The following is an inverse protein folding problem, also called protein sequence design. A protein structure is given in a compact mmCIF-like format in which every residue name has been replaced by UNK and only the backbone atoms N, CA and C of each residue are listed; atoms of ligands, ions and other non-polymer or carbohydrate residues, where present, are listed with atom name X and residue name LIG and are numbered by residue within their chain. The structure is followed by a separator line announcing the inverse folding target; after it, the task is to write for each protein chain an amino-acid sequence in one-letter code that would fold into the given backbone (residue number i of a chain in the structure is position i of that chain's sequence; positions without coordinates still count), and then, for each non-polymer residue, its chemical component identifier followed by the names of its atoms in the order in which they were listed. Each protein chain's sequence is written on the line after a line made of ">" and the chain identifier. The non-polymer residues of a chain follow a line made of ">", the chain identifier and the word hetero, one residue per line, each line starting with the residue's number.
data_IF_756936179234
#
_entry.id   IF_756936179234
#
_cell.length_a   1.000
_cell.length_b   1.000
_cell.length_c   1.000
_cell.angle_alpha   90.00
_cell.angle_beta   90.00
_cell.angle_gamma   90.00
#
_symmetry.space_group_name_H-M   'P 1'
#
loop_
_entity.id
_entity.type
_entity.pdbx_description
1 polymer ?
#
# COMPACT_ATOMS: atom_id res chain seq x y z
N UNK A 1 107.52 40.72 25.80
CA UNK A 1 106.14 41.54 26.67
C UNK A 1 106.40 41.36 27.79
N UNK A 2 107.69 42.27 27.99
CA UNK A 2 107.65 43.15 29.22
C UNK A 2 108.33 44.46 29.09
N UNK A 3 108.11 45.25 28.13
CA UNK A 3 108.32 46.59 27.93
C UNK A 3 107.33 47.60 28.63
N UNK A 4 105.91 47.13 28.88
CA UNK A 4 105.02 48.02 28.91
C UNK A 4 104.57 47.93 30.39
N UNK A 5 105.21 47.17 31.36
CA UNK A 5 105.21 47.36 32.59
C UNK A 5 106.06 48.45 33.47
N UNK A 6 107.03 48.61 32.57
CA UNK A 6 108.31 49.65 33.25
C UNK A 6 108.25 50.92 33.08
N UNK A 7 107.35 51.43 32.03
CA UNK A 7 106.80 52.64 31.68
C UNK A 7 105.88 53.36 32.96
N UNK A 8 104.89 52.17 33.57
CA UNK A 8 104.25 53.13 34.37
C UNK A 8 104.68 52.90 35.57
N UNK A 9 105.91 52.87 36.28
CA UNK A 9 106.26 53.59 37.96
C UNK A 9 106.94 54.78 37.35
N UNK A 10 107.65 55.58 36.12
CA UNK A 10 107.64 56.87 36.12
C UNK A 10 106.32 57.89 36.42
N UNK A 11 106.97 58.51 37.86
CA UNK A 11 105.51 59.99 37.79
C UNK A 11 105.21 60.55 36.44
N UNK A 12 106.00 60.89 35.90
CA UNK A 12 105.35 61.73 34.74
C UNK A 12 104.18 60.90 33.86
N UNK A 13 104.62 59.52 33.40
CA UNK A 13 103.86 58.41 32.26
C UNK A 13 102.19 58.69 33.22
N UNK A 14 102.45 58.32 34.72
CA UNK A 14 101.12 58.16 35.55
C UNK A 14 100.57 59.77 35.23
N UNK A 15 101.50 60.82 35.23
CA UNK A 15 100.78 62.21 35.36
C UNK A 15 100.01 62.38 34.11
N UNK A 16 100.52 61.82 32.77
CA UNK A 16 99.93 61.95 31.56
C UNK A 16 98.79 61.30 31.61
N UNK A 17 98.42 59.94 31.96
CA UNK A 17 97.23 59.11 31.45
C UNK A 17 96.72 59.72 32.53
N UNK A 18 96.16 59.96 34.00
CA UNK A 18 95.88 60.84 34.62
C UNK A 18 94.92 62.15 34.06
N UNK A 19 95.74 62.91 33.23
CA UNK A 19 95.38 64.11 32.67
C UNK A 19 94.74 63.57 31.90
N UNK A 20 95.04 62.56 30.66
CA UNK A 20 94.20 62.15 29.89
C UNK A 20 92.81 61.48 30.23
N UNK A 21 92.50 60.30 31.15
CA UNK A 21 91.51 59.99 31.90
C UNK A 21 90.53 61.21 32.83
N UNK A 22 90.97 62.89 32.98
CA UNK A 22 89.90 63.07 33.33
C UNK A 22 90.12 64.44 31.97
N UNK A 23 90.62 64.49 31.05
CA UNK A 23 90.05 64.94 29.99
C UNK A 23 88.65 64.29 29.25
N UNK A 24 89.15 62.77 29.08
CA UNK A 24 87.91 61.73 28.41
C UNK A 24 86.86 61.84 29.63
N UNK A 25 86.77 62.13 30.71
CA UNK A 25 85.74 61.91 31.43
C UNK A 25 84.81 63.37 31.44
N UNK A 26 85.49 64.87 31.45
CA UNK A 26 85.09 65.93 31.15
C UNK A 26 84.76 65.93 29.97
N UNK A 27 84.62 65.52 29.02
CA UNK A 27 84.77 65.41 27.75
C UNK A 27 82.94 64.77 27.55
N UNK A 28 82.58 63.50 28.21
CA UNK A 28 81.75 63.10 28.30
C UNK A 28 80.71 63.68 29.42
N UNK A 29 80.90 64.44 30.62
CA UNK A 29 80.59 65.02 31.20
C UNK A 29 79.79 66.12 30.85
N UNK A 30 80.63 66.73 29.65
CA UNK A 30 80.36 68.45 29.02
C UNK A 30 79.33 67.54 28.12
N UNK A 31 79.33 66.65 27.97
CA UNK A 31 78.41 66.29 26.44
C UNK A 31 76.76 65.72 27.40
N UNK A 32 76.69 65.48 28.32
CA UNK A 32 75.81 64.68 29.30
C UNK A 32 75.38 65.84 29.78
N UNK A 33 76.12 66.94 30.80
CA UNK A 33 75.06 68.30 30.59
C UNK A 33 74.81 69.36 29.81
N UNK A 34 75.27 69.46 28.37
CA UNK A 34 74.46 69.58 27.25
C UNK A 34 73.85 68.67 27.04
N UNK A 35 72.45 68.47 27.82
CA UNK A 35 71.41 67.44 27.13
C UNK A 35 70.71 68.82 25.52
N UNK A 36 70.20 67.90 24.87
CA UNK A 36 70.47 68.92 23.57
C UNK A 36 69.31 69.48 23.52
N UNK A 37 70.14 70.79 23.72
CA UNK A 37 69.23 72.24 23.76
C UNK A 37 68.21 71.72 22.72
N UNK A 38 66.72 72.19 23.21
CA UNK A 38 65.53 71.86 22.50
C UNK A 38 65.20 73.03 22.38
N UNK A 39 65.20 73.90 21.44
CA UNK A 39 64.84 75.42 21.37
C UNK A 39 63.57 75.51 21.96
N UNK A 40 62.92 76.24 22.27
CA UNK A 40 62.04 76.70 23.19
C UNK A 40 60.56 76.84 21.81
N UNK A 41 60.88 76.64 20.55
CA UNK A 41 60.34 76.16 19.64
C UNK A 41 60.01 74.35 19.31
N UNK A 42 61.03 73.56 19.34
CA UNK A 42 60.63 72.58 19.82
C UNK A 42 59.97 71.87 20.69
N UNK A 43 60.37 72.34 22.00
CA UNK A 43 59.45 72.27 23.44
C UNK A 43 57.87 72.66 23.02
N UNK A 44 57.34 73.64 21.99
CA UNK A 44 56.05 73.93 21.58
C UNK A 44 55.60 72.77 20.66
N UNK A 45 56.30 72.52 19.61
CA UNK A 45 55.85 71.07 18.96
C UNK A 45 55.73 70.27 19.56
N UNK A 46 56.49 69.50 20.41
CA UNK A 46 56.34 68.45 21.33
C UNK A 46 55.02 68.43 21.87
N UNK A 47 54.63 69.54 22.95
CA UNK A 47 53.58 69.79 23.60
C UNK A 47 52.20 69.82 22.88
N UNK A 48 52.38 70.80 21.45
CA UNK A 48 51.37 70.51 20.12
C UNK A 48 50.93 69.03 19.92
N UNK A 49 52.31 68.37 19.61
CA UNK A 49 51.94 66.96 19.48
C UNK A 49 51.88 65.69 20.33
N UNK A 50 51.65 66.34 21.73
CA UNK A 50 51.34 65.68 22.74
C UNK A 50 49.79 66.00 23.07
N UNK A 51 49.00 66.79 22.94
CA UNK A 51 48.02 67.86 22.91
C UNK A 51 47.48 67.14 21.98
N UNK A 52 47.64 66.83 20.32
CA UNK A 52 46.84 65.74 19.54
C UNK A 52 46.79 64.97 20.05
N UNK A 53 47.65 64.43 20.02
CA UNK A 53 48.06 62.94 20.40
C UNK A 53 46.60 62.48 21.75
N UNK A 54 46.75 63.03 23.04
CA UNK A 54 45.86 63.18 23.86
C UNK A 54 44.26 63.32 23.44
N UNK A 55 43.78 64.41 22.55
CA UNK A 55 42.75 64.78 21.84
C UNK A 55 42.02 63.58 21.09
N UNK A 56 43.09 62.97 20.16
CA UNK A 56 43.05 62.02 19.61
C UNK A 56 43.01 60.20 20.22
N UNK A 57 43.23 60.18 21.15
CA UNK A 57 43.13 58.97 22.55
C UNK A 57 41.84 59.07 22.82
N UNK A 58 41.41 60.63 23.22
CA UNK A 58 39.45 60.81 23.54
C UNK A 58 38.96 60.67 22.77
N UNK A 59 38.98 60.93 21.37
CA UNK A 59 38.29 60.84 20.18
C UNK A 59 37.91 59.65 19.97
N UNK A 60 38.90 58.60 20.27
CA UNK A 60 39.26 56.77 19.98
C UNK A 60 38.47 56.47 21.25
N UNK A 61 38.52 56.78 21.82
CA UNK A 61 38.02 56.33 23.49
C UNK A 61 36.45 56.64 23.42
N UNK A 62 35.81 57.72 22.46
CA UNK A 62 34.45 58.31 22.83
C UNK A 62 33.88 57.76 21.53
N UNK A 63 34.43 57.28 20.46
CA UNK A 63 33.96 56.26 19.31
C UNK A 63 34.10 55.38 19.34
N UNK A 64 35.06 54.62 20.65
CA UNK A 64 34.85 52.79 21.01
C UNK A 64 33.53 52.75 21.63
N UNK A 65 33.09 53.99 22.85
CA UNK A 65 32.27 54.00 23.72
C UNK A 65 31.04 54.19 22.76
N UNK A 66 30.39 54.78 21.98
CA UNK A 66 29.71 55.09 20.85
C UNK A 66 29.06 54.00 20.08
N UNK A 67 30.48 52.78 19.74
CA UNK A 67 29.96 51.58 18.97
C UNK A 67 29.83 50.90 20.18
N UNK A 68 30.68 50.78 20.74
CA UNK A 68 29.92 49.43 21.86
C UNK A 68 28.43 50.09 22.48
N UNK A 69 27.87 50.54 22.67
CA UNK A 69 26.81 51.40 22.90
C UNK A 69 25.49 51.04 21.83
N UNK A 70 26.17 51.49 20.27
CA UNK A 70 25.32 50.92 19.51
C UNK A 70 25.01 49.24 19.09
N UNK A 71 26.44 48.32 19.34
CA UNK A 71 26.12 47.01 19.32
C UNK A 71 25.27 46.36 20.53
N UNK A 72 25.81 46.96 22.06
CA UNK A 72 24.65 46.85 22.66
C UNK A 72 23.02 46.94 22.35
N UNK A 73 23.10 47.82 22.08
CA UNK A 73 21.27 48.25 20.85
C UNK A 73 20.76 47.43 20.16
N UNK A 74 21.89 47.05 19.01
CA UNK A 74 21.59 46.10 17.96
C UNK A 74 21.42 44.56 18.50
N UNK A 75 22.24 44.15 19.44
CA UNK A 75 22.00 43.11 20.41
C UNK A 75 21.04 43.13 21.23
N UNK A 76 20.17 43.88 21.66
CA UNK A 76 18.58 44.18 22.36
C UNK A 76 18.07 44.14 21.31
N UNK A 77 17.60 44.92 20.50
CA UNK A 77 16.77 45.02 19.57
C UNK A 77 16.67 43.43 18.79
N UNK A 78 17.90 42.71 18.39
CA UNK A 78 17.73 41.93 18.23
C UNK A 78 17.18 40.52 18.72
N UNK A 79 17.33 40.76 20.11
CA UNK A 79 17.10 39.69 21.53
C UNK A 79 15.70 39.80 21.06
N UNK A 80 14.82 41.58 21.21
CA UNK A 80 13.60 41.57 21.14
C UNK A 80 12.46 40.97 19.86
N UNK A 81 13.46 40.81 18.95
CA UNK A 81 12.94 40.63 17.80
C UNK A 81 13.10 39.02 17.41
N UNK A 82 13.89 38.59 18.16
CA UNK A 82 13.85 36.88 17.90
C UNK A 82 12.84 35.85 19.08
N UNK A 83 12.62 37.29 20.20
CA UNK A 83 11.32 36.58 21.35
C UNK A 83 10.38 37.02 20.81
N UNK A 84 9.62 37.86 20.19
CA UNK A 84 8.52 38.22 19.01
C UNK A 84 8.32 37.26 18.08
N UNK A 85 8.90 36.82 17.45
CA UNK A 85 9.17 35.47 16.60
C UNK A 85 9.15 33.62 17.27
N UNK A 86 9.64 33.85 18.25
CA UNK A 86 9.42 32.48 19.11
C UNK A 86 8.09 32.60 19.43
N UNK A 87 7.35 33.95 20.21
CA UNK A 87 6.19 33.73 20.76
C UNK A 87 5.35 33.75 19.51
N UNK A 88 5.36 33.88 18.28
CA UNK A 88 4.69 33.94 17.15
C UNK A 88 4.61 32.19 16.44
N UNK A 89 5.66 32.13 16.61
CA UNK A 89 5.70 30.44 16.07
C UNK A 89 4.94 29.98 16.91
N UNK A 90 5.25 29.99 18.65
CA UNK A 90 4.52 29.27 19.47
C UNK A 90 3.22 29.33 19.31
N UNK A 91 2.27 30.43 19.08
CA UNK A 91 1.05 30.97 19.29
C UNK A 91 0.63 30.01 17.85
N UNK A 92 1.28 30.02 16.60
CA UNK A 92 0.85 29.27 15.40
C UNK A 92 1.18 27.96 15.62
N UNK A 93 1.85 27.59 16.72
CA UNK A 93 1.64 25.89 17.03
C UNK A 93 0.75 25.39 17.19
N UNK A 94 0.77 26.20 18.61
CA UNK A 94 -0.77 25.94 19.22
C UNK A 94 -2.11 26.44 18.71
N UNK A 95 -2.25 26.54 17.73
CA UNK A 95 -3.40 26.88 16.16
C UNK A 95 -3.40 26.29 16.11
N UNK A 96 -2.34 25.27 15.37
CA UNK A 96 -2.01 24.34 14.03
C UNK A 96 -2.45 23.06 14.75
N UNK A 97 -2.04 22.63 16.24
CA UNK A 97 -2.44 21.30 16.95
C UNK A 97 -3.84 21.54 17.57
N UNK A 98 -4.45 22.78 18.15
CA UNK A 98 -5.89 22.94 17.90
C UNK A 98 -6.84 21.95 16.86
N UNK A 99 -6.55 23.02 15.54
CA UNK A 99 -7.23 22.83 14.13
C UNK A 99 -6.58 21.16 14.32
N UNK A 100 -5.68 20.38 13.98
CA UNK A 100 -5.55 19.09 13.81
C UNK A 100 -5.92 18.74 14.61
N UNK A 101 -6.30 18.66 16.43
CA UNK A 101 -6.92 18.36 16.90
C UNK A 101 -8.80 18.02 16.56
N UNK A 102 -8.84 19.19 16.64
CA UNK A 102 -10.48 19.02 15.82
C UNK A 102 -10.47 18.75 14.85
N UNK A 103 -9.86 18.56 13.60
CA UNK A 103 -10.23 17.65 12.37
C UNK A 103 -9.63 15.75 12.24
N UNK A 104 -9.07 15.52 13.39
CA UNK A 104 -9.26 14.02 14.15
C UNK A 104 -10.41 13.71 14.75
N UNK A 105 -10.96 14.82 15.59
CA UNK A 105 -12.38 14.78 16.31
C UNK A 105 -13.24 14.61 15.16
N UNK A 106 -13.43 15.28 14.16
CA UNK A 106 -14.26 15.22 13.38
C UNK A 106 -13.85 14.28 12.04
N UNK A 107 -13.21 13.69 12.02
CA UNK A 107 -12.62 12.32 11.20
C UNK A 107 -13.08 10.95 11.91
N UNK A 108 -13.34 11.37 13.46
CA UNK A 108 -13.63 10.01 14.20
C UNK A 108 -14.90 10.05 13.83
N UNK A 109 -15.92 11.25 14.37
CA UNK A 109 -17.33 11.19 14.57
C UNK A 109 -18.00 10.83 13.52
N UNK A 110 -16.83 11.59 12.02
CA UNK A 110 -17.52 10.68 10.54
C UNK A 110 -16.98 9.28 10.21
N UNK A 111 -16.40 8.89 11.24
CA UNK A 111 -16.11 7.00 11.06
C UNK A 111 -16.92 6.45 12.00
N UNK A 112 -17.32 7.15 12.89
CA UNK A 112 -18.34 6.47 14.08
C UNK A 112 -20.05 6.55 12.92
N UNK A 113 -20.02 7.82 12.81
CA UNK A 113 -21.11 7.84 11.51
C UNK A 113 -21.48 6.61 10.86
N UNK A 114 -20.16 6.48 10.29
CA UNK A 114 -20.26 5.31 8.76
C UNK A 114 -20.60 4.18 9.19
N UNK A 115 -19.42 4.00 10.63
CA UNK A 115 -19.68 2.42 11.15
C UNK A 115 -21.02 2.32 11.73
N UNK A 116 -22.26 3.21 12.08
CA UNK A 116 -23.51 3.38 12.64
C UNK A 116 -24.34 2.70 11.68
N UNK A 117 -24.25 3.67 10.25
CA UNK A 117 -25.07 3.63 9.03
C UNK A 117 -24.61 2.06 8.07
N UNK A 118 -23.26 1.58 8.24
CA UNK A 118 -23.13 0.39 7.71
C UNK A 118 -23.52 -1.17 8.53
N UNK A 119 -23.54 -0.90 10.21
CA UNK A 119 -24.09 -2.19 10.80
C UNK A 119 -26.11 -1.97 11.03
N UNK A 120 -26.56 -0.65 10.59
CA UNK A 120 -27.67 -0.94 10.55
C UNK A 120 -28.33 -1.58 9.31
N UNK A 121 -27.71 -1.31 8.00
CA UNK A 121 -27.28 -1.92 6.63
C UNK A 121 -27.27 -3.26 7.36
N UNK A 122 -26.36 -4.18 7.87
CA UNK A 122 -26.14 -5.35 7.79
C UNK A 122 -26.93 -6.09 9.02
N UNK A 123 -27.62 -5.26 9.78
CA UNK A 123 -28.40 -5.95 11.05
C UNK A 123 -29.73 -6.47 10.21
N UNK A 124 -30.18 -5.60 9.15
CA UNK A 124 -31.38 -6.63 8.23
C UNK A 124 -30.64 -7.30 7.38
N UNK A 125 -31.13 -8.44 7.59
CA UNK A 125 -30.57 -9.67 6.54
C UNK A 125 -30.59 -9.80 5.17
N UNK A 126 -32.25 -9.27 4.49
CA UNK A 126 -32.81 -8.67 3.20
C UNK A 126 -31.55 -7.71 2.64
N UNK A 127 -31.29 -6.46 3.19
CA UNK A 127 -30.24 -5.54 2.66
C UNK A 127 -29.20 -6.42 2.45
N UNK A 128 -28.52 -6.86 3.67
CA UNK A 128 -27.63 -7.49 3.35
C UNK A 128 -27.30 -8.54 2.00
N UNK A 129 -27.85 -9.23 1.93
CA UNK A 129 -28.14 -10.17 0.73
C UNK A 129 -28.38 -9.40 -0.65
N UNK A 130 -29.18 -8.58 -0.57
CA UNK A 130 -29.10 -7.38 -1.92
C UNK A 130 -27.77 -6.39 -2.17
N UNK A 131 -27.14 -6.04 -1.19
CA UNK A 131 -25.93 -5.42 -1.21
C UNK A 131 -24.81 -6.74 -1.14
N UNK A 132 -24.96 -8.34 -1.40
CA UNK A 132 -24.03 -9.04 -1.80
C UNK A 132 -24.31 -9.57 -3.20
N UNK A 133 -25.67 -9.37 -3.64
CA UNK A 133 -25.58 -9.64 -5.00
C UNK A 133 -25.62 -8.81 -6.06
N UNK A 134 -25.67 -7.11 -5.57
CA UNK A 134 -25.49 -6.03 -6.11
C UNK A 134 -23.41 -6.11 -6.27
N UNK A 135 -23.22 -6.18 -5.22
CA UNK A 135 -21.83 -5.96 -5.04
C UNK A 135 -21.17 -7.31 -6.20
N UNK A 136 -21.79 -8.18 -6.02
CA UNK A 136 -20.78 -9.55 -7.14
C UNK A 136 -21.59 -9.18 -8.71
N UNK A 137 -22.75 -7.83 -9.03
CA UNK A 137 -22.94 -7.63 -10.27
C UNK A 137 -21.85 -6.62 -10.68
N UNK A 138 -21.62 -5.69 -9.89
CA UNK A 138 -20.63 -4.41 -10.05
C UNK A 138 -18.80 -4.80 -10.37
N UNK A 139 -18.83 -5.63 -9.42
CA UNK A 139 -17.20 -7.04 -10.06
C UNK A 139 -17.35 -6.78 -11.29
N UNK A 140 -18.55 -7.99 -11.87
CA UNK A 140 -18.88 -8.45 -13.30
C UNK A 140 -18.62 -7.15 -14.55
N UNK A 141 -19.75 -6.42 -13.73
CA UNK A 141 -19.15 -4.74 -14.90
C UNK A 141 -17.78 -4.20 -14.96
N UNK A 142 -16.81 -5.13 -14.22
CA UNK A 142 -15.28 -4.41 -14.05
C UNK A 142 -14.96 -4.00 -13.06
N UNK A 143 -15.56 -3.97 -11.90
CA UNK A 143 -15.12 -3.76 -10.81
C UNK A 143 -13.98 -2.59 -10.45
N UNK A 144 -14.08 -1.48 -11.12
CA UNK A 144 -12.58 -0.60 -11.20
C UNK A 144 -12.95 1.06 -11.63
N UNK A 145 -14.36 1.66 -11.83
CA UNK A 145 -14.18 3.21 -11.90
C UNK A 145 -15.98 4.32 -11.76
N UNK A 146 -16.93 3.59 -11.11
CA UNK A 146 -17.67 3.91 -10.79
C UNK A 146 -18.03 3.39 -9.09
N UNK A 147 -18.09 4.15 -8.04
CA UNK A 147 -18.96 4.15 -6.73
C UNK A 147 -19.71 2.97 -7.01
N UNK A 148 -19.61 2.05 -6.05
CA UNK A 148 -21.17 0.68 -6.47
C UNK A 148 -22.03 1.87 -5.81
N UNK A 149 -22.92 2.04 -6.20
CA UNK A 149 -24.33 2.47 -5.82
C UNK A 149 -25.41 1.43 -5.08
N UNK A 150 -26.13 1.94 -4.16
CA UNK A 150 -27.11 0.63 -3.28
C UNK A 150 -28.48 2.08 -3.60
N UNK A 151 -29.37 1.37 -4.04
CA UNK A 151 -30.95 2.05 -4.02
C UNK A 151 -30.12 3.36 -4.42
N UNK A 152 -30.12 4.03 -5.31
CA UNK A 152 -29.32 5.37 -5.73
C UNK A 152 -28.21 6.18 -4.78
N UNK A 153 -28.08 5.74 -3.55
CA UNK A 153 -27.16 6.29 -3.25
C UNK A 153 -25.32 5.05 -2.90
N UNK A 154 -24.47 6.10 -2.71
CA UNK A 154 -23.27 5.22 -2.88
C UNK A 154 -23.16 4.72 -1.50
N UNK A 155 -22.46 3.27 -1.75
CA UNK A 155 -22.32 2.02 -1.12
C UNK A 155 -21.24 3.25 0.16
N UNK A 156 -21.22 3.05 1.43
CA UNK A 156 -20.34 3.27 2.41
C UNK A 156 -18.90 2.73 2.13
N UNK A 157 -17.54 2.86 2.77
CA UNK A 157 -16.53 2.86 2.09
C UNK A 157 -16.42 1.12 3.29
N UNK A 158 -16.97 1.52 4.23
CA UNK A 158 -17.00 0.56 5.76
C UNK A 158 -17.67 -0.20 4.99
N UNK A 159 -18.52 -0.36 4.13
CA UNK A 159 -19.89 -1.22 4.37
C UNK A 159 -19.42 -2.14 2.61
N UNK A 160 -18.63 -1.21 1.79
CA UNK A 160 -18.22 -2.02 0.58
C UNK A 160 -16.90 -2.93 0.87
N UNK A 161 -16.33 -2.63 2.07
CA UNK A 161 -15.28 -3.64 2.53
C UNK A 161 -15.70 -4.57 3.17
N UNK A 162 -16.57 -4.32 3.88
CA UNK A 162 -17.22 -5.80 4.63
C UNK A 162 -17.99 -6.80 3.83
N UNK A 163 -18.41 -6.15 2.71
CA UNK A 163 -19.09 -7.03 1.45
C UNK A 163 -17.82 -7.81 0.21
N UNK A 164 -16.86 -6.92 0.41
CA UNK A 164 -15.91 -7.05 -0.55
C UNK A 164 -14.54 -8.74 0.59
N UNK A 165 -14.78 -8.30 1.80
CA UNK A 165 -14.25 -9.59 2.85
C UNK A 165 -15.07 -10.51 2.68
N UNK A 166 -16.17 -10.65 2.76
CA UNK A 166 -17.26 -11.72 1.87
C UNK A 166 -17.43 -12.21 1.08
N UNK A 167 -16.90 -11.91 -0.20
CA UNK A 167 -16.73 -11.93 -1.59
C UNK A 167 -15.14 -12.64 -1.14
N UNK A 168 -14.64 -12.29 -0.83
CA UNK A 168 -13.16 -13.35 -0.72
C UNK A 168 -12.73 -14.54 0.28
N UNK A 169 -14.11 -13.94 1.01
CA UNK A 169 -13.97 -15.52 1.73
C UNK A 169 -14.72 -16.73 1.40
N UNK A 170 -15.48 -16.36 0.91
CA UNK A 170 -16.67 -17.52 0.15
C UNK A 170 -15.69 -17.80 -1.23
N UNK A 171 -14.65 -16.98 -1.34
CA UNK A 171 -14.06 -17.43 -3.10
C UNK A 171 -14.47 -16.90 -4.26
N UNK A 172 -15.38 -15.72 -3.98
CA UNK A 172 -16.13 -15.25 -4.90
C UNK A 172 -15.28 -14.22 -5.59
N UNK A 173 -14.35 -13.15 -5.05
CA UNK A 173 -13.70 -12.29 -5.40
C UNK A 173 -12.45 -12.49 -4.69
N UNK A 174 -11.22 -11.77 -5.63
CA UNK A 174 -9.80 -11.91 -5.02
C UNK A 174 -9.67 -10.39 -5.57
N UNK A 175 -8.44 -9.61 -4.55
CA UNK A 175 -7.32 -8.45 -4.85
C UNK A 175 -6.60 -8.88 -5.82
N UNK A 176 -6.05 -8.18 -6.80
CA UNK A 176 -5.02 -8.61 -7.74
C UNK A 176 -3.98 -7.67 -7.87
N UNK A 177 -4.07 -6.70 -6.63
CA UNK A 177 -3.01 -5.53 -6.31
C UNK A 177 -3.66 -4.48 -7.43
N UNK A 178 -3.93 -5.03 -8.54
CA UNK A 178 -4.68 -3.84 -9.95
C UNK A 178 -6.16 -3.08 -9.76
N UNK A 179 -6.70 -4.20 -8.91
CA UNK A 179 -8.09 -3.90 -8.58
C UNK A 179 -9.14 -5.04 -8.09
N UNK A 180 -10.04 -4.87 -7.64
CA UNK A 180 -10.94 -5.78 -6.95
C UNK A 180 -11.65 -6.91 -8.66
N UNK A 181 -11.39 -8.00 -7.99
CA UNK A 181 -12.04 -8.47 -9.93
C UNK A 181 -12.88 -9.76 -9.05
N UNK A 182 -13.88 -10.77 -10.09
CA UNK A 182 -14.29 -11.64 -9.79
C UNK A 182 -13.40 -12.81 -10.37
N UNK A 183 -13.64 -13.84 -9.20
CA UNK A 183 -12.87 -15.13 -9.33
C UNK A 183 -13.54 -16.07 -10.23
N UNK A 184 -13.40 -17.09 -11.23
CA UNK A 184 -13.72 -17.90 -12.28
C UNK A 184 -15.28 -18.40 -11.24
N UNK A 185 -15.19 -19.01 -10.24
CA UNK A 185 -16.29 -19.49 -9.30
C UNK A 185 -17.19 -18.07 -9.11
N UNK A 186 -16.56 -17.02 -8.65
CA UNK A 186 -17.74 -16.07 -8.36
C UNK A 186 -18.50 -16.19 -9.77
N UNK A 187 -17.80 -15.53 -11.25
CA UNK A 187 -18.19 -15.51 -12.38
C UNK A 187 -19.55 -16.33 -12.82
N UNK A 188 -18.69 -17.92 -12.15
CA UNK A 188 -19.64 -19.29 -12.95
C UNK A 188 -20.96 -19.07 -12.40
N UNK A 189 -21.01 -18.86 -10.51
CA UNK A 189 -22.19 -18.53 -10.14
C UNK A 189 -23.09 -17.37 -10.90
N UNK A 190 -22.29 -16.24 -11.16
CA UNK A 190 -23.67 -15.00 -11.64
C UNK A 190 -23.90 -15.86 -12.91
N UNK A 191 -23.24 -16.30 -13.61
CA UNK A 191 -23.67 -16.69 -15.23
C UNK A 191 -24.79 -17.73 -15.03
N UNK A 192 -24.58 -18.51 -13.99
CA UNK A 192 -25.96 -20.05 -13.64
C UNK A 192 -27.06 -19.25 -13.39
N UNK A 193 -27.18 -18.14 -12.06
CA UNK A 193 -27.81 -17.51 -11.56
C UNK A 193 -28.75 -16.24 -12.87
N UNK A 194 -27.47 -16.19 -13.68
CA UNK A 194 -27.86 -15.02 -14.67
C UNK A 194 -28.83 -15.35 -15.81
N UNK A 195 -28.15 -16.85 -16.65
CA UNK A 195 -28.73 -17.62 -16.76
C UNK A 195 -30.41 -17.97 -16.65
N UNK A 196 -30.52 -18.25 -15.48
CA UNK A 196 -32.39 -18.61 -15.32
C UNK A 196 -32.85 -17.49 -15.03
N UNK A 197 -32.34 -15.99 -14.11
CA UNK A 197 -32.94 -14.87 -14.52
C UNK A 197 -33.22 -14.40 -16.01
N UNK A 198 -32.30 -14.37 -16.58
CA UNK A 198 -32.68 -14.52 -18.53
C UNK A 198 -33.99 -15.30 -18.49
N UNK A 199 -33.76 -16.62 -18.37
CA UNK A 199 -34.88 -17.45 -18.91
C UNK A 199 -36.13 -17.26 -18.18
N UNK A 200 -36.05 -16.62 -16.95
CA UNK A 200 -37.20 -16.14 -16.18
C UNK A 200 -37.94 -14.73 -17.11
N UNK A 201 -36.45 -14.31 -17.16
CA UNK A 201 -37.10 -12.36 -17.54
C UNK A 201 -37.90 -12.80 -19.45
N UNK A 202 -37.25 -13.37 -20.08
CA UNK A 202 -37.49 -14.01 -21.48
C UNK A 202 -38.94 -14.64 -21.12
N UNK A 203 -39.58 -15.45 -20.22
CA UNK A 203 -40.35 -16.00 -20.01
C UNK A 203 -41.45 -15.27 -19.83
N UNK A 204 -41.31 -14.26 -19.17
CA UNK A 204 -42.27 -13.20 -18.46
C UNK A 204 -42.76 -12.24 -19.69
N UNK A 205 -41.80 -11.81 -20.22
CA UNK A 205 -41.52 -11.04 -21.40
C UNK A 205 -42.34 -12.14 -22.69
N UNK A 206 -42.76 -13.00 -22.93
CA UNK A 206 -43.40 -14.20 -23.51
C UNK A 206 -44.45 -14.21 -23.25
N UNK A 207 -44.95 -14.20 -22.29
CA UNK A 207 -46.12 -14.08 -21.17
C UNK A 207 -47.03 -13.23 -21.63
N UNK A 208 -45.95 -11.79 -21.93
CA UNK A 208 -46.61 -10.86 -21.99
C UNK A 208 -46.35 -10.08 -23.36
N UNK A 209 -45.90 -10.58 -23.87
CA UNK A 209 -46.22 -10.27 -25.78
C UNK A 209 -47.53 -10.52 -26.15
N UNK A 210 -48.18 -9.90 -26.81
CA UNK A 210 -49.44 -10.10 -27.65
C UNK A 210 -49.09 -11.19 -28.42
N UNK A 211 -50.69 -12.20 -28.13
CA UNK A 211 -50.29 -13.19 -28.93
C UNK A 211 -51.27 -13.25 -30.34
N UNK A 212 -50.37 -12.59 -31.47
CA UNK A 212 -50.66 -12.57 -32.72
C UNK A 212 -51.35 -13.80 -33.42
N UNK A 213 -52.24 -13.55 -32.84
CA UNK A 213 -53.22 -15.08 -33.62
C UNK A 213 -52.95 -14.76 -35.21
N UNK A 214 -52.25 -16.06 -35.78
CA UNK A 214 -52.16 -15.50 -37.39
C UNK A 214 -53.16 -17.13 -37.43
N UNK A 215 -53.93 -16.26 -38.26
CA UNK A 215 -55.47 -16.85 -39.03
C UNK A 215 -55.04 -18.31 -40.23
N UNK A 216 -55.21 -19.22 -39.51
CA UNK A 216 -54.73 -20.48 -40.57
C UNK A 216 -55.39 -20.35 -42.19
N UNK A 217 -56.19 -19.33 -42.69
CA UNK A 217 -56.33 -18.74 -43.99
C UNK A 217 -55.58 -18.44 -44.93
N UNK A 218 -53.98 -17.87 -44.54
CA UNK A 218 -53.51 -17.40 -45.61
C UNK A 218 -52.33 -17.82 -45.65
N UNK A 219 -52.11 -19.78 -45.27
CA UNK A 219 -50.80 -20.54 -45.63
C UNK A 219 -50.50 -20.25 -46.97
N UNK A 220 -50.33 -19.02 -47.77
CA UNK A 220 -49.51 -19.33 -49.13
C UNK A 220 -48.53 -18.31 -48.86
N UNK A 221 -47.40 -19.28 -49.44
CA UNK A 221 -46.06 -18.68 -49.84
C UNK A 221 -45.25 -17.16 -48.91
N UNK A 222 -44.88 -17.21 -48.07
CA UNK A 222 -43.80 -16.42 -47.87
C UNK A 222 -42.79 -17.62 -47.32
N UNK A 223 -41.75 -17.85 -48.68
CA UNK A 223 -40.51 -18.08 -48.40
C UNK A 223 -39.54 -16.34 -47.05
N UNK A 224 -39.58 -17.10 -46.41
CA UNK A 224 -38.16 -16.20 -45.98
C UNK A 224 -37.21 -16.54 -45.82
N UNK A 225 -36.15 -16.50 -46.74
CA UNK A 225 -34.88 -17.23 -47.46
C UNK A 225 -34.28 -16.57 -45.93
N UNK A 226 -33.98 -17.46 -44.88
CA UNK A 226 -32.68 -17.45 -43.89
C UNK A 226 -31.51 -17.76 -44.93
N UNK A 227 -30.80 -16.93 -44.91
CA UNK A 227 -29.23 -17.28 -46.22
C UNK A 227 -28.30 -16.89 -44.89
N UNK A 228 -27.64 -18.77 -44.90
CA UNK A 228 -26.19 -18.39 -43.73
C UNK A 228 -26.59 -19.21 -43.38
N UNK A 229 -26.05 -20.68 -42.74
CA UNK A 229 -24.90 -20.94 -41.51
C UNK A 229 -25.52 -22.45 -40.79
N UNK A 230 -26.05 -23.40 -41.34
CA UNK A 230 -26.87 -24.28 -40.65
C UNK A 230 -25.05 -24.96 -40.58
N UNK A 231 -24.22 -24.98 -39.82
CA UNK A 231 -23.45 -26.47 -39.31
C UNK A 231 -24.48 -27.04 -38.22
N UNK A 232 -25.58 -28.25 -38.63
CA UNK A 232 -26.20 -28.72 -37.61
C UNK A 232 -25.17 -29.58 -36.92
N UNK A 233 -25.02 -29.24 -35.68
CA UNK A 233 -24.64 -29.88 -34.40
C UNK A 233 -26.31 -29.58 -33.50
N UNK A 234 -26.89 -30.31 -33.52
CA UNK A 234 -28.31 -30.94 -31.64
C UNK A 234 -27.04 -31.88 -31.48
N UNK A 235 -26.10 -30.97 -30.66
CA UNK A 235 -25.41 -31.86 -29.07
C UNK A 235 -26.73 -32.79 -28.80
N UNK A 236 -27.27 -33.94 -29.06
CA UNK A 236 -27.83 -34.50 -28.31
C UNK A 236 -26.68 -35.29 -27.38
N UNK A 237 -26.53 -35.10 -26.08
CA UNK A 237 -26.28 -35.41 -24.84
C UNK A 237 -26.24 -36.68 -25.36
N UNK A 238 -27.08 -38.04 -25.84
CA UNK A 238 -26.67 -39.15 -26.07
C UNK A 238 -25.55 -39.65 -25.11
N UNK A 239 -25.28 -40.47 -24.01
CA UNK A 239 -24.55 -40.95 -23.44
C UNK A 239 -24.57 -42.35 -24.04
N UNK A 240 -23.17 -42.64 -24.67
CA UNK A 240 -23.06 -43.45 -25.54
C UNK A 240 -22.87 -44.70 -24.05
N UNK A 241 -23.90 -45.98 -24.31
CA UNK A 241 -23.66 -46.73 -23.06
C UNK A 241 -25.14 -46.84 -22.28
N UNK A 242 -25.92 -45.79 -22.54
CA UNK A 242 -27.13 -46.54 -21.41
C UNK A 242 -27.77 -47.92 -21.92
N UNK A 243 -27.00 -48.70 -21.57
CA UNK A 243 -27.87 -50.45 -21.58
C UNK A 243 -29.57 -49.97 -20.42
N UNK A 244 -30.21 -50.73 -21.64
CA UNK A 244 -31.86 -50.56 -20.81
C UNK A 244 -32.01 -51.79 -20.27
N UNK A 245 -31.30 -52.10 -19.41
CA UNK A 245 -31.64 -52.47 -18.37
C UNK A 245 -31.49 -52.12 -17.07
N UNK A 246 -32.77 -52.42 -16.06
CA UNK A 246 -32.78 -51.62 -14.69
C UNK A 246 -31.97 -52.18 -13.74
N UNK A 247 -30.81 -53.06 -13.78
CA UNK A 247 -29.94 -53.39 -12.79
C UNK A 247 -28.72 -52.90 -13.27
N UNK A 248 -28.23 -52.52 -12.07
CA UNK A 248 -27.02 -51.83 -11.91
C UNK A 248 -25.81 -52.88 -12.09
N UNK A 249 -24.85 -52.74 -12.91
CA UNK A 249 -23.78 -53.25 -13.50
C UNK A 249 -22.59 -53.04 -12.53
N UNK A 250 -22.59 -53.87 -11.52
CA UNK A 250 -21.84 -53.43 -10.27
C UNK A 250 -20.27 -54.06 -10.64
N UNK A 251 -20.00 -54.88 -11.62
CA UNK A 251 -18.96 -55.24 -11.73
C UNK A 251 -18.24 -53.89 -12.79
N UNK A 252 -19.05 -53.51 -13.37
CA UNK A 252 -18.72 -52.61 -14.73
C UNK A 252 -18.20 -51.16 -13.39
N UNK A 253 -19.26 -50.88 -13.30
CA UNK A 253 -19.10 -49.87 -11.80
C UNK A 253 -17.64 -50.29 -11.05
N UNK A 254 -17.58 -51.24 -10.28
CA UNK A 254 -16.03 -51.36 -9.65
C UNK A 254 -15.23 -51.33 -10.70
N UNK A 255 -14.80 -51.69 -11.85
CA UNK A 255 -13.71 -51.16 -12.77
C UNK A 255 -13.74 -49.83 -13.13
N UNK A 256 -14.46 -49.21 -13.60
CA UNK A 256 -14.73 -47.97 -13.71
C UNK A 256 -13.60 -47.37 -12.48
N UNK A 257 -14.04 -48.05 -11.41
CA UNK A 257 -13.59 -47.29 -10.00
C UNK A 257 -11.91 -47.68 -10.03
N UNK A 258 -11.63 -48.87 -10.26
CA UNK A 258 -10.45 -49.15 -10.75
C UNK A 258 -9.43 -48.50 -11.76
N UNK A 259 -10.19 -48.15 -12.66
CA UNK A 259 -9.20 -47.63 -13.83
C UNK A 259 -9.72 -45.93 -13.18
N UNK A 260 -10.46 -45.20 -12.47
CA UNK A 260 -10.25 -44.07 -11.80
C UNK A 260 -9.38 -43.99 -10.59
N UNK A 261 -8.85 -45.00 -9.72
CA UNK A 261 -7.90 -45.20 -9.11
C UNK A 261 -6.14 -45.24 -9.61
N UNK A 262 -6.25 -45.70 -10.51
CA UNK A 262 -4.88 -45.96 -11.35
C UNK A 262 -5.14 -44.58 -12.37
N UNK A 263 -5.88 -43.98 -12.66
CA UNK A 263 -5.16 -42.45 -13.80
C UNK A 263 -5.58 -41.67 -12.60
N UNK A 264 -5.95 -41.38 -11.61
CA UNK A 264 -5.40 -40.41 -10.21
C UNK A 264 -4.33 -40.53 -10.06
N UNK A 265 -3.34 -41.66 -9.51
CA UNK A 265 -2.27 -41.78 -9.07
C UNK A 265 -1.15 -41.22 -10.18
N UNK A 266 -1.67 -41.44 -11.13
CA UNK A 266 -0.64 -40.57 -12.69
C UNK A 266 -1.12 -39.27 -12.68
N UNK A 267 -2.38 -38.74 -11.90
CA UNK A 267 -2.70 -36.85 -12.36
C UNK A 267 -1.51 -36.44 -11.79
N UNK A 268 -0.48 -36.37 -12.44
CA UNK A 268 0.53 -35.66 -11.81
C UNK A 268 0.25 -33.57 -11.61
N UNK A 269 -0.71 -33.48 -12.58
CA UNK A 269 -0.93 -31.39 -12.77
C UNK A 269 -2.47 -31.36 -11.93
N UNK A 270 -2.55 -32.37 -10.98
CA UNK A 270 -3.58 -32.09 -9.69
C UNK A 270 -2.50 -31.84 -8.35
N UNK A 271 -2.58 -31.12 -7.61
CA UNK A 271 -2.07 -30.72 -6.56
C UNK A 271 -2.15 -32.20 -5.58
N UNK A 272 -1.37 -32.61 -4.82
CA UNK A 272 -1.47 -33.54 -3.60
C UNK A 272 -2.53 -33.59 -2.75
N UNK A 273 -3.08 -32.44 -2.54
CA UNK A 273 -3.95 -32.45 -1.56
C UNK A 273 -5.17 -32.84 -2.18
N UNK A 274 -5.67 -32.59 -3.40
CA UNK A 274 -6.08 -32.83 -4.16
C UNK A 274 -7.21 -34.26 -4.77
N UNK A 275 -5.43 -34.79 -5.05
CA UNK A 275 -5.87 -36.59 -5.27
C UNK A 275 -5.89 -37.16 -4.23
N UNK A 276 -5.55 -36.66 -2.99
CA UNK A 276 -5.78 -37.44 -1.81
C UNK A 276 -6.97 -37.16 -1.30
N UNK A 277 -7.96 -36.01 -1.39
CA UNK A 277 -9.31 -35.76 -1.09
C UNK A 277 -10.34 -36.39 -2.36
N UNK A 278 -9.96 -36.60 -3.46
CA UNK A 278 -10.58 -37.73 -4.69
C UNK A 278 -10.23 -38.67 -4.50
N UNK A 279 -9.60 -39.56 -3.78
CA UNK A 279 -9.16 -40.69 -3.69
C UNK A 279 -10.24 -40.96 -2.16
N UNK A 280 -10.19 -40.40 -1.28
CA UNK A 280 -11.16 -40.36 -0.16
C UNK A 280 -12.53 -41.04 -0.23
N UNK A 281 -12.89 -39.36 -1.60
CA UNK A 281 -14.39 -39.66 -2.17
C UNK A 281 -14.83 -40.75 -3.35
N UNK A 282 -13.62 -41.51 -3.67
CA UNK A 282 -13.87 -42.74 -4.63
C UNK A 282 -13.86 -43.75 -3.55
N UNK A 283 -13.47 -43.54 -2.93
CA UNK A 283 -13.20 -44.28 -1.67
C UNK A 283 -14.65 -45.11 -1.11
N UNK A 284 -15.49 -43.92 -0.64
CA UNK A 284 -16.55 -43.67 -0.06
C UNK A 284 -17.87 -44.33 -1.52
N UNK A 285 -17.12 -44.16 -2.63
CA UNK A 285 -18.13 -44.66 -3.98
C UNK A 285 -17.63 -46.01 -3.34
N UNK A 286 -16.82 -46.80 -3.88
CA UNK A 286 -16.50 -48.28 -3.51
C UNK A 286 -17.04 -49.12 -1.99
N UNK A 287 -17.00 -48.19 -1.10
CA UNK A 287 -17.32 -49.08 -0.08
C UNK A 287 -18.84 -48.95 0.02
N UNK A 288 -19.54 -48.00 -0.58
CA UNK A 288 -21.20 -48.29 -0.90
C UNK A 288 -21.49 -48.66 -1.92
N UNK A 289 -21.00 -49.06 -3.00
CA UNK A 289 -20.88 -50.27 -4.01
C UNK A 289 -20.77 -51.69 -3.31
N UNK A 290 -19.87 -51.86 -2.36
CA UNK A 290 -19.77 -52.86 -1.57
C UNK A 290 -20.36 -53.37 -0.31
N UNK A 291 -21.32 -51.98 -0.04
CA UNK A 291 -22.30 -52.58 0.96
C UNK A 291 -23.10 -53.61 0.76
N UNK A 292 -23.95 -54.19 1.88
CA UNK A 292 -25.22 -54.91 1.21
C UNK A 292 -26.27 -53.85 1.16
N UNK A 293 -27.68 -53.88 0.33
CA UNK A 293 -28.24 -52.92 -0.08
C UNK A 293 -28.92 -52.79 1.34
N UNK A 294 -28.94 -53.17 2.73
CA UNK A 294 -29.72 -52.11 3.89
C UNK A 294 -28.98 -51.70 4.35
N UNK A 295 -27.49 -51.32 4.31
CA UNK A 295 -27.00 -50.46 4.52
C UNK A 295 -26.28 -49.20 3.42
N UNK A 296 -26.73 -49.67 2.55
CA UNK A 296 -26.01 -48.41 0.89
C UNK A 296 -26.86 -47.04 1.45
N UNK A 297 -25.96 -46.00 1.44
CA UNK A 297 -27.00 -44.25 1.06
C UNK A 297 -26.77 -43.98 -0.16
N UNK A 298 -27.55 -44.29 -0.76
CA UNK A 298 -27.65 -43.53 -2.57
C UNK A 298 -27.05 -41.93 -2.24
N UNK A 299 -27.33 -41.48 -1.49
CA UNK A 299 -27.39 -39.78 -1.28
C UNK A 299 -25.67 -39.54 -0.78
N UNK A 300 -25.22 -40.45 -0.55
CA UNK A 300 -23.54 -40.46 -0.06
C UNK A 300 -22.55 -40.86 -1.26
N UNK A 301 -23.07 -41.74 -2.18
CA UNK A 301 -22.28 -42.12 -3.75
C UNK A 301 -22.64 -41.28 -4.47
N UNK A 302 -24.17 -40.35 -4.65
CA UNK A 302 -24.44 -39.19 -5.33
C UNK A 302 -23.40 -37.91 -4.98
N UNK A 303 -23.19 -37.76 -3.88
CA UNK A 303 -22.23 -36.29 -2.73
C UNK A 303 -20.71 -36.86 -3.55
N UNK A 304 -20.49 -38.12 -3.47
CA UNK A 304 -18.69 -38.13 -3.77
C UNK A 304 -18.43 -37.98 -4.80
N UNK A 305 -19.69 -38.68 -5.92
CA UNK A 305 -19.52 -38.62 -7.30
C UNK A 305 -19.62 -36.84 -7.47
N UNK A 306 -20.21 -36.12 -7.33
CA UNK A 306 -20.46 -35.06 -7.54
C UNK A 306 -19.17 -34.17 -7.58
N UNK A 307 -18.85 -34.64 -6.06
CA UNK A 307 -17.33 -33.93 -5.46
C UNK A 307 -16.09 -33.96 -6.37
N UNK A 308 -16.53 -35.44 -7.08
CA UNK A 308 -15.56 -36.29 -7.52
C UNK A 308 -15.55 -35.59 -9.32
N UNK A 309 -17.09 -35.44 -10.00
CA UNK A 309 -16.94 -34.70 -11.09
C UNK A 309 -16.58 -33.19 -11.03
N UNK A 310 -16.39 -32.51 -9.75
CA UNK A 310 -15.86 -31.10 -10.02
C UNK A 310 -14.27 -31.08 -9.53
N UNK A 311 -14.26 -32.07 -9.11
CA UNK A 311 -12.67 -32.01 -8.55
C UNK A 311 -11.87 -32.28 -10.39
N UNK A 312 -12.39 -33.27 -11.06
CA UNK A 312 -11.41 -33.27 -12.42
C UNK A 312 -12.06 -32.63 -13.55
N UNK A 313 -12.34 -31.67 -13.07
CA UNK A 313 -12.91 -30.55 -13.98
C UNK A 313 -11.36 -30.18 -14.96
N UNK A 314 -11.38 -30.31 -16.16
CA UNK A 314 -10.19 -29.64 -16.62
C UNK A 314 -9.18 -30.94 -16.83
N UNK A 315 -9.27 -32.14 -16.08
CA UNK A 315 -8.14 -33.17 -16.07
C UNK A 315 -8.55 -33.55 -17.32
N UNK A 316 -8.00 -34.26 -18.20
CA UNK A 316 -8.57 -34.98 -19.60
C UNK A 316 -8.74 -36.45 -19.43
N UNK A 317 -9.93 -37.01 -19.71
CA UNK A 317 -10.52 -38.31 -19.18
C UNK A 317 -10.79 -38.75 -18.13
N UNK A 318 -10.72 -38.08 -17.39
CA UNK A 318 -11.28 -38.55 -15.94
C UNK A 318 -12.55 -38.19 -15.56
N UNK A 319 -13.03 -36.93 -15.82
CA UNK A 319 -14.71 -36.43 -15.97
C UNK A 319 -15.39 -37.20 -16.23
N UNK A 320 -14.70 -37.97 -17.94
CA UNK A 320 -15.68 -38.75 -18.77
C UNK A 320 -15.90 -40.62 -18.06
N UNK A 321 -14.93 -40.45 -17.22
CA UNK A 321 -14.74 -41.87 -16.69
C UNK A 321 -16.07 -41.94 -15.35
N UNK A 322 -15.80 -40.61 -14.62
CA UNK A 322 -17.16 -40.27 -13.79
C UNK A 322 -18.32 -40.14 -14.40
N UNK A 323 -18.31 -39.86 -14.70
CA UNK A 323 -19.49 -39.53 -15.99
C UNK A 323 -20.51 -41.18 -16.32
N UNK A 324 -19.38 -42.15 -16.68
CA UNK A 324 -19.97 -43.54 -17.20
C UNK A 324 -20.06 -43.91 -15.69
N UNK A 325 -19.32 -43.81 -14.86
CA UNK A 325 -19.68 -44.10 -13.68
C UNK A 325 -21.23 -43.89 -13.05
N UNK A 326 -21.31 -42.52 -12.85
CA UNK A 326 -22.82 -41.82 -13.10
C UNK A 326 -23.97 -42.55 -13.54
N UNK A 327 -23.56 -42.91 -15.11
CA UNK A 327 -24.73 -43.66 -15.47
C UNK A 327 -24.94 -45.30 -15.51
N UNK A 328 -23.92 -46.08 -14.58
CA UNK A 328 -24.35 -47.34 -13.80
C UNK A 328 -24.95 -46.88 -12.81
N UNK A 329 -24.80 -46.37 -11.85
CA UNK A 329 -25.43 -45.88 -10.44
C UNK A 329 -26.08 -45.07 -10.14
N UNK A 330 -27.07 -44.28 -11.21
CA UNK A 330 -28.09 -43.34 -11.19
C UNK A 330 -29.31 -43.96 -11.06
N UNK A 331 -29.57 -45.19 -11.22
CA UNK A 331 -31.03 -45.72 -11.18
C UNK A 331 -31.18 -45.91 -9.93
N UNK A 332 -30.02 -46.01 -8.51
CA UNK A 332 -30.31 -46.18 -7.31
C UNK A 332 -30.58 -44.54 -6.44
N UNK A 333 -30.16 -43.08 -7.25
CA UNK A 333 -31.03 -42.28 -6.96
C UNK A 333 -32.27 -42.07 -7.25
N UNK A 334 -33.05 -42.65 -8.33
CA UNK A 334 -34.37 -42.41 -9.09
C UNK A 334 -35.60 -43.06 -8.42
N UNK A 335 -35.06 -43.65 -7.76
CA UNK A 335 -36.23 -44.90 -6.30
C UNK A 335 -36.56 -43.63 -5.50
#
# INVERSE_FOLDING_TARGET
>A
MWVATAYMENPAVKGVVIVTLLLALLTIFGIALVGPKTTPEEARRRKALEERWEAEARQEEEERKARAEQEEEEREATARRAEARAEQKEAALKQAMARAKQEQERQRERRREEQRKTDELWANPRLREEIREQYLRWLLSGGGSAPMRFRGAKLPRTAMNRVHTWAVREGYAVDDGRGRRLTDRGKRIFEEYGGDRKRMSDAEKKRHQPSIKIDARGAGTVAHTINGGVRNTTVNNAAPGAQASGEVDLAAALELIAQLRRALSGAHDLPQWTRERAAADLGVVDAELRAPDEQREPERIRSALEKLRTTFIGVDGLVQVVNQLWGHVHVWFSS
#
